data_IF_766983261649
#
_entry.id   IF_766983261649
#
_cell.length_a   1.000
_cell.length_b   1.000
_cell.length_c   1.000
_cell.angle_alpha   90.00
_cell.angle_beta   90.00
_cell.angle_gamma   90.00
#
_symmetry.space_group_name_H-M   'P 1'
#
loop_
_entity.id
_entity.type
_entity.pdbx_description
1 polymer ?
#
# COMPACT_ATOMS: atom_id res chain seq x y z
N UNK A 1 40.17 -65.73 33.41
CA UNK A 1 40.23 -65.11 31.53
C UNK A 1 39.52 -65.40 30.56
N UNK A 2 38.59 -64.79 29.92
CA UNK A 2 38.42 -63.38 29.95
C UNK A 2 36.91 -63.27 29.49
N UNK A 3 36.02 -62.60 30.07
CA UNK A 3 34.48 -62.01 29.53
C UNK A 3 33.93 -61.78 28.50
N UNK A 4 32.74 -62.57 28.61
CA UNK A 4 31.19 -62.67 27.36
C UNK A 4 31.19 -60.75 27.90
N UNK A 5 30.36 -59.93 26.47
CA UNK A 5 30.29 -58.95 26.56
C UNK A 5 29.16 -59.12 25.48
N UNK A 6 27.55 -58.83 25.92
CA UNK A 6 26.62 -58.67 25.28
C UNK A 6 26.35 -57.06 24.95
N UNK A 7 26.15 -57.07 23.72
CA UNK A 7 26.76 -55.60 22.98
C UNK A 7 24.70 -55.28 23.05
N UNK A 8 24.62 -53.96 23.59
CA UNK A 8 22.92 -53.78 23.50
C UNK A 8 22.74 -53.06 22.12
N UNK A 9 21.71 -53.40 21.51
CA UNK A 9 20.99 -52.47 20.44
C UNK A 9 20.28 -50.89 20.73
N UNK A 10 21.02 -50.07 20.58
CA UNK A 10 20.04 -49.06 20.97
C UNK A 10 19.30 -48.24 19.83
N UNK A 11 18.30 -48.83 19.27
CA UNK A 11 17.41 -47.80 18.49
C UNK A 11 16.99 -46.98 19.37
N UNK A 12 17.79 -45.70 18.55
CA UNK A 12 17.43 -44.13 19.07
C UNK A 12 16.16 -43.62 18.39
N UNK A 13 14.60 -43.29 19.26
CA UNK A 13 13.76 -43.05 18.21
C UNK A 13 14.00 -41.34 17.44
N UNK A 14 13.64 -41.51 16.34
CA UNK A 14 13.98 -40.88 15.60
C UNK A 14 12.61 -39.27 15.77
N UNK A 15 13.15 -38.41 16.47
CA UNK A 15 12.34 -37.35 16.78
C UNK A 15 11.35 -37.06 15.42
N UNK A 16 10.16 -37.34 15.11
CA UNK A 16 9.64 -36.19 14.13
C UNK A 16 9.69 -35.11 14.25
N UNK A 17 10.49 -34.79 12.97
CA UNK A 17 10.53 -33.40 12.89
C UNK A 17 9.28 -32.76 12.49
N UNK A 18 9.64 -31.56 13.01
CA UNK A 18 8.71 -30.64 13.36
C UNK A 18 8.05 -29.67 11.79
N UNK A 19 6.79 -30.10 11.46
CA UNK A 19 7.06 -29.68 9.83
C UNK A 19 7.25 -28.32 10.41
N UNK A 20 7.78 -27.52 9.22
CA UNK A 20 8.23 -26.45 9.58
C UNK A 20 7.35 -25.44 8.83
N UNK A 21 6.54 -24.61 9.58
CA UNK A 21 5.05 -23.98 9.43
C UNK A 21 5.46 -23.25 7.88
N UNK A 22 4.67 -23.24 6.64
CA UNK A 22 4.88 -22.06 5.78
C UNK A 22 5.00 -20.89 6.00
N UNK A 23 5.92 -20.11 6.46
CA UNK A 23 5.64 -18.66 6.35
C UNK A 23 4.15 -18.07 6.00
N UNK A 24 3.32 -17.83 6.50
CA UNK A 24 2.29 -16.73 5.94
C UNK A 24 2.75 -15.94 4.71
N UNK A 25 1.93 -15.82 3.60
CA UNK A 25 2.56 -14.63 2.47
C UNK A 25 2.10 -13.31 3.41
N UNK A 26 3.68 -12.57 2.53
CA UNK A 26 3.12 -11.10 3.18
C UNK A 26 2.58 -10.05 2.48
N UNK A 27 1.54 -9.80 3.27
CA UNK A 27 0.86 -8.30 3.09
C UNK A 27 1.31 -7.31 2.82
N UNK A 28 1.86 -6.47 1.55
CA UNK A 28 1.94 -5.53 1.21
C UNK A 28 1.16 -4.23 1.97
N UNK A 29 0.37 -4.31 2.55
CA UNK A 29 -0.40 -3.38 2.75
C UNK A 29 -0.25 -3.27 4.60
N UNK A 30 0.29 -4.11 5.11
CA UNK A 30 0.28 -4.15 6.35
C UNK A 30 1.48 -3.46 7.01
N UNK A 31 2.21 -2.91 6.15
CA UNK A 31 3.69 -1.89 6.42
C UNK A 31 3.22 -0.47 6.29
N UNK A 32 1.49 -0.76 5.48
CA UNK A 32 1.58 1.07 5.69
C UNK A 32 1.27 2.00 6.88
N UNK A 33 1.61 3.00 7.25
CA UNK A 33 2.00 3.99 8.69
C UNK A 33 3.31 3.00 9.50
N UNK A 34 3.98 2.33 8.87
CA UNK A 34 5.58 2.13 9.67
C UNK A 34 6.17 3.48 9.63
N UNK A 35 7.02 3.03 10.81
CA UNK A 35 8.25 3.88 11.03
C UNK A 35 8.97 3.27 10.31
N UNK A 36 10.07 3.72 10.17
CA UNK A 36 11.89 3.65 9.67
C UNK A 36 12.36 1.85 9.99
N UNK A 37 12.47 2.07 11.30
CA UNK A 37 12.49 0.56 12.47
C UNK A 37 11.62 -0.29 11.69
N UNK A 38 10.29 0.11 11.90
CA UNK A 38 9.27 -1.27 11.10
C UNK A 38 9.60 -2.10 10.04
N UNK A 39 9.60 -0.73 9.39
CA UNK A 39 9.80 -0.94 7.88
C UNK A 39 11.06 -1.76 7.12
N UNK A 40 12.25 -1.15 7.78
CA UNK A 40 13.71 -2.01 8.02
C UNK A 40 13.54 -3.25 8.56
N UNK A 41 12.66 -3.62 9.78
CA UNK A 41 12.39 -5.18 10.60
C UNK A 41 11.70 -5.65 9.74
N UNK A 42 10.63 -5.70 9.23
CA UNK A 42 9.54 -6.14 8.14
C UNK A 42 10.44 -6.57 6.89
N UNK A 43 11.54 -6.04 6.19
CA UNK A 43 12.38 -6.52 4.88
C UNK A 43 13.08 -7.18 5.26
N UNK A 44 14.06 -6.76 6.59
CA UNK A 44 14.90 -8.23 6.87
C UNK A 44 14.26 -9.05 7.26
N UNK A 45 12.98 -9.61 7.76
CA UNK A 45 12.51 -10.77 7.97
C UNK A 45 12.10 -11.10 7.27
N UNK A 46 12.08 -10.86 5.82
CA UNK A 46 11.45 -11.38 4.65
C UNK A 46 12.82 -12.21 4.07
N UNK A 47 13.63 -11.26 3.82
CA UNK A 47 14.48 -11.59 3.15
C UNK A 47 15.69 -12.42 3.83
N UNK A 48 15.86 -12.14 5.13
CA UNK A 48 17.03 -13.02 5.99
C UNK A 48 17.88 -12.41 6.72
N UNK A 49 18.65 -12.78 7.84
CA UNK A 49 19.30 -12.10 8.22
C UNK A 49 20.47 -11.11 7.42
N UNK A 50 20.87 -11.57 6.19
CA UNK A 50 22.25 -10.90 4.94
C UNK A 50 21.46 -10.47 4.03
N UNK A 51 20.55 -9.78 4.21
CA UNK A 51 19.99 -8.89 3.14
C UNK A 51 20.67 -7.47 2.74
N UNK A 52 20.95 -7.17 1.74
CA UNK A 52 21.10 -5.79 1.67
C UNK A 52 19.81 -5.28 0.67
N UNK A 53 19.82 -4.03 1.85
CA UNK A 53 18.57 -3.19 1.91
C UNK A 53 19.28 -1.71 1.52
N UNK A 54 18.84 -1.16 0.36
CA UNK A 54 19.18 0.12 -0.25
C UNK A 54 18.62 1.59 0.68
N UNK A 55 19.10 2.44 1.11
CA UNK A 55 18.92 3.69 1.40
C UNK A 55 18.86 4.72 0.53
N UNK A 56 17.61 5.89 0.51
CA UNK A 56 18.00 6.78 -0.39
C UNK A 56 16.87 7.73 0.33
N UNK A 57 17.55 9.20 0.28
CA UNK A 57 17.19 10.23 1.01
C UNK A 57 16.63 11.14 -0.15
N UNK A 58 15.45 12.01 -0.29
CA UNK A 58 15.27 13.19 -0.88
C UNK A 58 15.02 13.95 0.20
N UNK A 59 14.43 15.08 -0.62
CA UNK A 59 14.03 16.66 0.47
C UNK A 59 12.59 16.49 1.10
N UNK A 60 11.52 15.56 0.41
CA UNK A 60 10.58 15.33 0.95
C UNK A 60 10.19 14.63 1.12
N UNK A 61 10.80 12.73 0.80
CA UNK A 61 11.02 11.65 0.94
C UNK A 61 12.04 10.81 1.04
N UNK A 62 11.73 9.90 1.95
CA UNK A 62 13.26 8.52 2.08
C UNK A 62 12.83 7.09 1.21
N UNK A 63 13.63 6.50 0.63
CA UNK A 63 13.26 5.24 0.52
C UNK A 63 13.68 4.22 1.21
N UNK A 64 12.96 3.25 1.28
CA UNK A 64 14.09 1.32 1.74
C UNK A 64 13.77 0.63 1.07
N UNK A 65 14.71 0.01 0.39
CA UNK A 65 14.22 -1.31 -0.74
C UNK A 65 15.09 -1.91 -0.31
N UNK A 66 14.57 -3.39 -0.89
CA UNK A 66 15.48 -4.86 -0.73
C UNK A 66 15.20 -5.17 -2.57
N UNK A 67 15.83 -4.47 -3.60
CA UNK A 67 16.06 -5.37 -4.59
C UNK A 67 15.85 -6.83 -4.99
N UNK A 68 16.25 -7.19 -3.97
CA UNK A 68 16.32 -8.93 -4.18
C UNK A 68 14.41 -10.01 -4.38
N UNK A 69 13.93 -8.72 -2.65
CA UNK A 69 12.56 -9.03 -2.93
C UNK A 69 11.79 -8.46 -3.73
N UNK A 70 12.07 -7.64 -4.83
CA UNK A 70 11.41 -6.46 -5.59
C UNK A 70 10.51 -5.44 -4.64
N UNK A 71 11.04 -5.15 -3.82
CA UNK A 71 10.12 -4.47 -2.85
C UNK A 71 11.25 -3.00 -2.49
N UNK A 72 9.88 -1.53 -2.85
CA UNK A 72 10.65 -0.67 -1.87
C UNK A 72 9.23 -0.15 -1.37
N UNK A 73 9.67 0.64 -0.07
CA UNK A 73 8.95 1.77 0.74
C UNK A 73 8.97 3.47 0.78
N UNK A 74 8.09 3.85 0.48
CA UNK A 74 8.97 5.12 0.62
C UNK A 74 8.01 5.54 1.84
N UNK A 75 8.82 6.48 2.63
CA UNK A 75 8.67 6.91 4.04
C UNK A 75 8.38 8.67 3.44
N UNK A 76 7.10 9.12 4.13
CA UNK A 76 6.95 10.78 3.93
C UNK A 76 6.81 11.01 5.42
N UNK A 77 7.10 12.50 5.34
CA UNK A 77 8.18 13.01 5.03
C UNK A 77 9.41 12.60 5.41
N UNK A 78 10.76 12.98 4.97
CA UNK A 78 11.94 12.77 4.55
C UNK A 78 12.35 12.25 6.14
N UNK A 79 11.88 13.56 6.95
CA UNK A 79 12.72 13.13 8.47
C UNK A 79 11.78 12.27 9.55
N UNK A 80 10.79 12.41 9.44
CA UNK A 80 9.97 11.51 10.94
C UNK A 80 8.69 10.46 9.93
N UNK A 81 9.09 10.15 8.66
CA UNK A 81 8.01 9.80 8.00
C UNK A 81 7.52 8.25 8.38
N UNK A 82 6.32 8.11 7.78
CA UNK A 82 5.41 6.81 8.12
C UNK A 82 5.49 6.19 6.53
N UNK A 83 5.38 4.60 5.92
CA UNK A 83 5.60 4.34 4.81
C UNK A 83 4.03 4.64 4.48
N UNK A 84 3.87 5.45 3.53
CA UNK A 84 2.94 6.00 2.57
C UNK A 84 2.56 5.02 1.19
N UNK A 85 3.46 5.24 0.66
CA UNK A 85 3.31 3.89 -0.55
C UNK A 85 4.67 2.33 -0.46
N UNK A 86 3.92 1.76 -0.48
CA UNK A 86 4.69 0.21 -0.85
C UNK A 86 4.76 -0.07 -2.66
N UNK A 87 5.81 -0.09 -3.35
CA UNK A 87 6.42 -0.35 -4.56
C UNK A 87 6.58 -1.87 -4.41
N UNK A 88 5.81 -2.87 -5.28
CA UNK A 88 5.77 -3.73 -5.68
C UNK A 88 6.38 -3.93 -7.50
N UNK A 89 7.99 -4.40 -7.45
CA UNK A 89 8.56 -4.91 -8.74
C UNK A 89 8.58 -5.75 -9.39
N UNK A 90 7.96 -5.64 -10.70
CA UNK A 90 8.26 -6.84 -11.36
C UNK A 90 9.74 -7.03 -12.20
N UNK A 91 10.00 -8.25 -12.52
CA UNK A 91 11.42 -8.54 -12.82
C UNK A 91 12.19 -7.43 -13.55
N UNK A 92 13.57 -7.25 -13.47
CA UNK A 92 14.43 -6.68 -14.17
C UNK A 92 14.13 -5.09 -14.45
N UNK A 93 13.31 -4.81 -13.41
CA UNK A 93 12.80 -3.01 -13.68
C UNK A 93 14.05 -2.17 -12.66
N UNK A 94 14.77 -1.59 -12.77
CA UNK A 94 15.51 -1.12 -12.31
C UNK A 94 16.23 -1.14 -10.80
N UNK A 95 16.95 -3.03 -11.22
CA UNK A 95 18.03 -3.98 -10.60
C UNK A 95 16.71 -4.44 -10.05
N UNK A 96 15.68 -4.43 -9.62
CA UNK A 96 14.80 -5.38 -8.93
C UNK A 96 14.52 -6.73 -9.25
N UNK A 97 14.58 -7.73 -8.91
CA UNK A 97 13.83 -9.34 -8.70
C UNK A 97 12.56 -8.36 -8.59
N UNK A 98 11.73 -9.85 -9.62
CA UNK A 98 10.15 -9.88 -9.32
C UNK A 98 9.64 -10.38 -7.44
N UNK A 99 8.93 -9.34 -6.83
CA UNK A 99 8.36 -9.66 -5.96
C UNK A 99 7.76 -10.64 -5.93
N UNK A 100 7.50 -11.97 -5.23
CA UNK A 100 6.87 -12.84 -4.93
C UNK A 100 6.95 -13.49 -3.21
N UNK A 101 6.83 -12.46 -2.48
CA UNK A 101 6.40 -12.42 -1.03
C UNK A 101 5.27 -12.66 -0.63
N UNK A 102 4.27 -12.44 -2.16
CA UNK A 102 2.86 -12.26 -1.80
C UNK A 102 2.18 -12.31 -2.44
N UNK A 103 0.87 -12.49 -2.91
CA UNK A 103 -0.07 -12.20 -3.88
C UNK A 103 -0.10 -11.06 -4.05
N UNK A 104 0.33 -10.31 -5.26
CA UNK A 104 -0.65 -9.20 -6.23
C UNK A 104 -1.35 -8.59 -5.63
N UNK A 105 -1.93 -7.45 -5.32
CA UNK A 105 -3.25 -6.94 -5.26
C UNK A 105 -4.27 -7.05 -6.01
N UNK A 106 -5.83 -7.05 -5.64
CA UNK A 106 -6.62 -7.77 -6.22
C UNK A 106 -6.50 -9.12 -7.16
N UNK A 107 -5.58 -9.52 -6.60
CA UNK A 107 -5.94 -11.63 -7.56
C UNK A 107 -4.46 -10.88 -8.78
N UNK A 108 -4.20 -10.07 -9.13
CA UNK A 108 -3.09 -9.75 -10.21
C UNK A 108 -2.12 -10.37 -10.45
N UNK A 109 -1.42 -10.82 -11.56
CA UNK A 109 -0.30 -11.44 -11.83
C UNK A 109 0.85 -10.30 -13.11
N UNK A 110 2.29 -10.66 -12.90
CA UNK A 110 3.41 -9.65 -13.25
C UNK A 110 2.51 -10.71 -15.13
N UNK A 111 1.96 -11.48 -15.62
CA UNK A 111 1.68 -11.90 -16.76
C UNK A 111 0.42 -11.08 -17.46
N UNK A 112 -0.11 -10.19 -16.60
CA UNK A 112 -1.06 -9.37 -17.02
C UNK A 112 -0.95 -8.17 -17.77
N UNK A 113 -1.48 -7.63 -18.60
CA UNK A 113 -1.17 -6.56 -19.22
C UNK A 113 -2.56 -5.48 -18.86
N UNK A 114 -2.00 -4.22 -19.29
CA UNK A 114 -3.12 -2.83 -18.80
C UNK A 114 -4.39 -2.93 -19.50
N UNK A 115 -4.87 -3.62 -20.78
CA UNK A 115 -5.97 -3.79 -20.53
C UNK A 115 -6.38 -4.74 -19.75
N UNK A 116 -6.02 -5.87 -19.53
CA UNK A 116 -6.35 -6.75 -18.32
C UNK A 116 -7.10 -6.53 -16.74
N UNK A 117 -6.07 -4.79 -16.53
CA UNK A 117 -6.27 -4.15 -15.27
C UNK A 117 -7.39 -3.54 -15.30
N UNK A 118 -7.53 -2.68 -16.49
CA UNK A 118 -8.76 -1.92 -17.00
C UNK A 118 -9.76 -2.71 -16.98
N UNK A 119 -9.95 -4.18 -17.49
CA UNK A 119 -11.15 -4.83 -17.78
C UNK A 119 -11.17 -5.79 -16.66
N UNK A 120 -10.82 -5.66 -15.34
CA UNK A 120 -11.13 -6.18 -14.29
C UNK A 120 -11.33 -5.27 -13.25
N UNK A 121 -11.01 -4.00 -13.20
CA UNK A 121 -11.23 -3.10 -12.03
C UNK A 121 -12.15 -1.69 -12.53
N UNK A 122 -12.15 -1.81 -14.15
CA UNK A 122 -13.03 -0.61 -14.88
C UNK A 122 -11.93 0.63 -15.09
N UNK A 123 -12.94 1.59 -15.03
CA UNK A 123 -12.27 2.57 -15.52
C UNK A 123 -11.42 3.36 -14.52
N UNK A 124 -10.03 3.60 -14.72
CA UNK A 124 -9.48 4.33 -13.81
C UNK A 124 -9.69 5.51 -13.13
N UNK A 125 -9.63 6.22 -11.81
CA UNK A 125 -9.60 7.31 -11.04
C UNK A 125 -8.82 8.65 -12.33
N UNK A 126 -7.46 8.16 -12.77
CA UNK A 126 -6.56 8.63 -12.79
C UNK A 126 -5.68 7.99 -14.18
N UNK A 127 -5.16 9.10 -15.15
CA UNK A 127 -4.15 8.33 -16.27
C UNK A 127 -3.35 9.16 -16.21
N UNK A 128 -1.92 8.50 -15.82
CA UNK A 128 -0.48 9.51 -16.31
C UNK A 128 0.21 9.45 -17.25
N UNK A 129 1.84 10.17 -17.84
CA UNK A 129 2.36 9.83 -18.63
C UNK A 129 1.89 9.88 -19.67
N UNK A 130 2.68 8.95 -20.77
CA UNK A 130 2.51 8.79 -22.21
C UNK A 130 3.52 10.04 -22.80
N UNK A 131 3.76 9.29 -24.29
CA UNK A 131 4.69 10.45 -25.10
C UNK A 131 6.04 10.05 -25.12
N UNK A 132 6.68 11.18 -23.92
CA UNK A 132 8.16 10.20 -23.64
C UNK A 132 8.37 9.98 -22.64
N UNK A 133 7.04 9.62 -21.49
CA UNK A 133 6.87 9.18 -20.35
C UNK A 133 6.35 7.60 -20.54
N UNK A 134 6.35 6.76 -19.43
CA UNK A 134 5.29 5.16 -19.11
C UNK A 134 4.12 5.72 -18.78
N UNK A 135 3.31 5.12 -19.57
CA UNK A 135 1.95 5.59 -18.98
C UNK A 135 2.00 4.63 -17.81
N UNK A 136 0.90 5.49 -17.14
CA UNK A 136 0.55 4.56 -15.57
C UNK A 136 -0.86 5.43 -15.41
N UNK A 137 -1.51 4.26 -14.74
CA UNK A 137 -3.09 4.39 -14.38
C UNK A 137 -3.21 4.17 -12.73
N UNK A 138 -4.30 4.86 -11.99
CA UNK A 138 -4.57 4.75 -10.52
C UNK A 138 -5.89 4.50 -10.48
N UNK A 139 -5.90 3.90 -9.70
CA UNK A 139 -7.46 3.40 -8.76
C UNK A 139 -7.42 3.87 -7.01
N UNK A 140 -7.64 4.81 -6.81
CA UNK A 140 -7.16 5.59 -6.00
C UNK A 140 -8.32 5.20 -4.80
N UNK A 141 -9.32 5.06 -4.63
CA UNK A 141 -10.10 4.23 -3.62
C UNK A 141 -10.06 2.82 -3.45
N UNK A 142 -8.93 2.24 -4.18
CA UNK A 142 -8.28 1.21 -4.17
C UNK A 142 -6.78 1.03 -3.13
N UNK A 143 -6.54 2.66 -3.71
CA UNK A 143 -5.10 2.47 -2.73
C UNK A 143 -4.03 1.78 -3.80
N UNK A 144 -4.40 1.93 -5.36
CA UNK A 144 -3.55 1.46 -6.20
C UNK A 144 -2.94 2.15 -7.03
N UNK A 145 -2.16 1.87 -7.72
CA UNK A 145 -1.49 2.73 -8.67
C UNK A 145 -0.43 1.48 -9.93
N UNK A 146 -0.80 1.16 -11.53
CA UNK A 146 -0.10 0.01 -12.32
C UNK A 146 0.50 1.17 -13.48
N UNK A 147 1.98 1.05 -13.10
CA UNK A 147 2.52 1.44 -13.62
C UNK A 147 3.24 0.62 -15.24
N UNK A 148 3.33 1.15 -16.17
CA UNK A 148 3.54 0.29 -17.34
C UNK A 148 4.92 0.16 -18.01
N UNK A 149 5.44 -0.78 -19.17
CA UNK A 149 6.69 -0.40 -19.86
C UNK A 149 6.48 0.75 -20.95
N UNK A 150 5.72 0.70 -21.72
CA UNK A 150 5.59 1.76 -22.82
C UNK A 150 4.61 3.11 -22.65
N UNK A 151 5.20 3.97 -23.74
CA UNK A 151 4.12 5.16 -23.22
C UNK A 151 3.14 5.72 -24.11
N UNK A 152 2.57 4.67 -25.14
CA UNK A 152 1.70 4.22 -25.64
C UNK A 152 0.51 4.05 -25.50
N UNK A 153 -0.94 4.84 -25.23
CA UNK A 153 -1.99 4.28 -24.46
C UNK A 153 -2.64 3.57 -25.73
N UNK A 154 -2.12 3.16 -26.95
CA UNK A 154 -2.81 2.13 -27.78
C UNK A 154 -1.98 1.15 -27.63
N UNK A 155 -1.36 0.69 -26.75
CA UNK A 155 -0.63 -0.61 -26.61
C UNK A 155 -1.47 -1.05 -25.81
N UNK A 156 -2.40 -1.97 -26.09
CA UNK A 156 -3.19 -3.00 -25.25
C UNK A 156 -2.68 -4.42 -24.47
N UNK A 157 -0.92 -4.36 -24.74
CA UNK A 157 0.01 -5.41 -24.26
C UNK A 157 0.66 -4.94 -23.67
N UNK A 158 0.66 -3.59 -23.01
CA UNK A 158 1.70 -3.04 -22.39
C UNK A 158 2.32 -4.03 -21.16
N UNK A 159 3.17 -4.53 -20.80
CA UNK A 159 2.87 -5.05 -19.50
C UNK A 159 3.49 -4.40 -18.12
N UNK A 160 2.73 -4.35 -16.93
CA UNK A 160 3.29 -4.09 -15.82
C UNK A 160 4.82 -3.82 -15.47
N UNK A 161 5.42 -3.10 -15.05
CA UNK A 161 6.58 -3.06 -14.69
C UNK A 161 6.42 -2.99 -12.89
N UNK A 162 5.70 -2.15 -12.02
CA UNK A 162 5.73 -1.82 -10.64
C UNK A 162 4.53 -1.54 -10.37
N UNK A 163 3.70 -2.35 -9.06
CA UNK A 163 2.33 -1.71 -8.42
C UNK A 163 2.85 -0.46 -7.71
N UNK A 164 2.41 0.25 -7.18
CA UNK A 164 2.26 1.36 -6.13
C UNK A 164 1.32 0.62 -5.51
N UNK A 165 1.17 0.70 -3.92
CA UNK A 165 0.27 0.82 -2.99
C UNK A 165 0.20 1.84 -1.80
N UNK A 166 -0.64 1.96 -1.75
CA UNK A 166 -1.14 3.31 -0.52
C UNK A 166 -2.42 3.48 0.04
N UNK A 167 -2.41 4.49 0.83
CA UNK A 167 -3.44 4.53 1.56
C UNK A 167 -4.84 4.61 0.83
N UNK A 168 -6.05 3.87 0.73
CA UNK A 168 -7.09 4.09 -0.45
C UNK A 168 -8.03 5.57 0.40
N UNK A 169 -8.51 6.47 -0.93
CA UNK A 169 -9.20 6.95 -0.52
C UNK A 169 -10.90 7.14 -0.44
N UNK A 170 -11.36 7.49 0.80
CA UNK A 170 -12.44 7.50 0.91
C UNK A 170 -13.65 8.27 -0.09
N UNK A 171 -14.60 7.22 -1.06
CA UNK A 171 -15.05 8.01 -1.84
C UNK A 171 -16.39 9.02 -1.69
N UNK A 172 -15.84 9.85 -0.15
CA UNK A 172 -16.99 10.79 0.29
C UNK A 172 -16.68 12.21 -0.31
N UNK A 173 -17.92 12.24 -1.09
CA UNK A 173 -18.23 13.73 -1.26
C UNK A 173 -16.94 14.79 -2.30
N UNK A 174 -16.05 14.04 -2.38
CA UNK A 174 -15.17 14.64 -3.51
C UNK A 174 -14.76 14.59 -4.81
N UNK A 175 -16.02 14.02 -5.09
CA UNK A 175 -16.54 13.86 -6.62
C UNK A 175 -16.60 14.39 -7.46
N UNK A 176 -15.59 14.89 -9.03
CA UNK A 176 -16.51 15.60 -9.99
C UNK A 176 -17.95 15.53 -10.45
N UNK A 177 -18.44 16.55 -10.18
CA UNK A 177 -19.99 16.85 -11.27
C UNK A 177 -19.66 15.92 -12.33
N UNK A 178 -18.78 16.50 -12.73
CA UNK A 178 -18.90 16.24 -14.35
C UNK A 178 -18.62 14.98 -14.88
N UNK A 179 -17.64 14.07 -14.33
CA UNK A 179 -16.73 12.13 -14.73
C UNK A 179 -16.95 11.81 -13.79
N UNK A 180 -17.01 12.55 -11.75
CA UNK A 180 -17.04 11.25 -11.20
C UNK A 180 -15.74 11.02 -10.70
N UNK A 181 -14.51 11.49 -11.16
CA UNK A 181 -12.97 11.52 -10.42
C UNK A 181 -12.74 12.53 -9.25
N UNK A 182 -11.83 12.09 -8.35
CA UNK A 182 -11.97 12.90 -7.05
C UNK A 182 -11.59 14.17 -8.14
N UNK A 183 -12.44 15.25 -6.80
CA UNK A 183 -12.35 16.89 -7.24
C UNK A 183 -11.29 17.15 -6.75
N UNK A 184 -10.63 17.96 -7.35
CA UNK A 184 -9.29 19.07 -6.64
C UNK A 184 -9.33 20.06 -6.43
N UNK A 185 -10.92 20.96 -7.01
CA UNK A 185 -11.25 22.26 -6.31
C UNK A 185 -13.16 22.39 -6.28
N UNK A 186 -13.29 23.11 -5.69
CA UNK A 186 -14.82 23.42 -6.05
C UNK A 186 -14.94 25.14 -7.19
N UNK A 187 -16.06 25.29 -7.31
CA UNK A 187 -16.31 26.27 -8.46
C UNK A 187 -16.25 27.56 -7.32
N UNK A 188 -15.71 28.21 -7.68
CA UNK A 188 -15.13 29.47 -7.11
C UNK A 188 -16.11 30.55 -6.49
N UNK A 189 -17.58 30.27 -7.31
CA UNK A 189 -18.55 30.83 -6.99
C UNK A 189 -19.31 30.81 -5.97
N UNK A 190 -20.10 29.57 -6.05
CA UNK A 190 -20.96 29.00 -5.21
C UNK A 190 -20.54 28.04 -4.27
N UNK A 191 -19.39 27.21 -4.16
CA UNK A 191 -18.35 26.42 -3.84
C UNK A 191 -19.30 25.05 -3.64
N UNK A 192 -20.37 24.80 -4.17
CA UNK A 192 -21.36 23.95 -3.77
C UNK A 192 -21.43 22.02 -4.51
N UNK A 193 -20.05 22.91 -5.93
CA UNK A 193 -19.71 21.80 -6.77
C UNK A 193 -18.38 21.64 -6.97
N UNK A 194 -18.39 20.34 -6.96
CA UNK A 194 -16.43 19.83 -6.91
C UNK A 194 -16.19 19.61 -8.80
N UNK A 195 -14.96 19.71 -8.95
CA UNK A 195 -14.49 19.07 -10.14
C UNK A 195 -13.06 19.02 -10.16
N UNK A 196 -12.53 17.91 -10.95
CA UNK A 196 -11.27 17.21 -10.87
C UNK A 196 -10.12 18.26 -11.71
N UNK A 197 -11.00 18.92 -12.81
CA UNK A 197 -9.94 20.03 -13.42
C UNK A 197 -10.68 20.91 -14.21
N UNK A 198 -10.51 22.07 -14.89
CA UNK A 198 -11.00 23.44 -15.24
C UNK A 198 -11.69 22.98 -16.22
N UNK A 199 -10.91 22.16 -16.88
CA UNK A 199 -11.96 21.30 -18.19
C UNK A 199 -13.06 21.02 -18.04
N UNK A 200 -13.36 19.94 -16.80
CA UNK A 200 -14.74 19.45 -16.31
C UNK A 200 -15.39 20.47 -15.86
N UNK A 201 -15.36 21.40 -15.05
CA UNK A 201 -15.79 22.94 -15.19
C UNK A 201 -16.65 23.44 -16.40
N UNK A 202 -15.49 23.72 -17.47
CA UNK A 202 -15.84 24.28 -18.33
C UNK A 202 -16.75 23.52 -19.00
N UNK A 203 -17.21 21.99 -19.39
CA UNK A 203 -17.73 21.42 -19.62
C UNK A 203 -19.14 20.90 -19.32
N UNK A 204 -19.23 21.15 -18.22
CA UNK A 204 -20.24 21.35 -17.05
C UNK A 204 -20.89 22.78 -17.08
N UNK A 205 -20.33 23.83 -17.28
CA UNK A 205 -20.93 25.10 -17.52
C UNK A 205 -22.03 25.51 -17.66
N UNK A 206 -22.27 25.06 -19.03
CA UNK A 206 -23.07 25.40 -19.90
C UNK A 206 -24.67 24.54 -18.89
N UNK A 207 -24.76 24.13 -18.38
CA UNK A 207 -25.35 23.41 -16.81
C UNK A 207 -25.76 24.25 -15.71
N UNK A 208 -24.40 23.95 -14.98
CA UNK A 208 -24.16 24.27 -14.01
C UNK A 208 -24.51 26.02 -13.99
N UNK A 209 -24.05 26.82 -14.87
CA UNK A 209 -24.15 28.21 -14.55
C UNK A 209 -25.48 29.08 -14.23
N UNK A 210 -26.69 28.01 -14.39
CA UNK A 210 -28.01 28.14 -13.66
C UNK A 210 -28.31 28.49 -12.69
N UNK A 211 -27.40 27.45 -11.45
CA UNK A 211 -27.56 27.09 -10.44
C UNK A 211 -26.29 28.09 -9.76
N UNK A 212 -25.40 28.22 -10.89
CA UNK A 212 -24.29 29.03 -9.86
C UNK A 212 -24.40 30.57 -8.82
N UNK A 213 -24.41 30.47 -8.39
CA UNK A 213 -24.68 31.86 -7.35
C UNK A 213 -25.98 31.88 -6.24
N UNK A 214 -26.99 30.71 -7.03
CA UNK A 214 -28.13 30.78 -5.83
C UNK A 214 -27.96 30.32 -4.67
N UNK A 215 -26.85 29.83 -3.88
CA UNK A 215 -26.11 29.28 -2.80
C UNK A 215 -25.14 30.36 -1.96
N UNK A 216 -25.49 31.00 -2.27
CA UNK A 216 -24.57 32.64 -1.29
C UNK A 216 -25.40 32.40 0.05
N UNK A 217 -24.67 31.49 1.01
CA UNK A 217 -24.19 31.60 2.60
C UNK A 217 -25.53 31.16 3.29
N UNK A 218 -25.78 30.76 3.81
CA UNK A 218 -25.82 30.12 5.26
C UNK A 218 -25.47 28.68 5.79
N UNK A 219 -23.50 28.81 5.80
CA UNK A 219 -23.40 27.84 6.82
C UNK A 219 -24.64 27.78 8.05
N UNK A 220 -25.25 26.49 7.70
CA UNK A 220 -25.37 25.52 8.96
C UNK A 220 -23.79 25.45 9.05
N UNK A 221 -23.45 25.91 10.12
CA UNK A 221 -22.35 25.70 11.16
C UNK A 221 -22.90 23.79 11.41
N UNK A 222 -21.79 22.91 11.00
CA UNK A 222 -22.05 22.00 11.26
C UNK A 222 -22.23 21.75 13.08
N UNK A 223 -23.64 21.63 13.46
CA UNK A 223 -24.23 20.96 14.68
C UNK A 223 -22.76 20.33 15.46
N UNK A 224 -22.59 21.29 16.35
CA UNK A 224 -21.03 20.97 17.19
C UNK A 224 -21.17 19.24 17.49
N UNK A 225 -20.41 18.73 16.80
CA UNK A 225 -20.96 17.31 17.21
C UNK A 225 -21.41 16.34 18.23
N UNK A 226 -22.27 15.81 18.54
CA UNK A 226 -22.65 15.37 19.65
C UNK A 226 -21.41 14.47 20.45
N UNK A 227 -21.10 14.18 21.37
CA UNK A 227 -20.49 13.75 21.67
C UNK A 227 -20.47 12.58 21.53
N UNK A 228 -19.28 11.88 20.60
CA UNK A 228 -19.61 10.40 20.45
C UNK A 228 -19.91 9.80 21.79
N UNK A 229 -20.79 8.93 21.79
CA UNK A 229 -21.07 8.02 23.52
C UNK A 229 -19.34 7.24 23.19
N UNK A 230 -18.73 7.87 24.28
CA UNK A 230 -17.17 6.94 24.42
C UNK A 230 -17.42 5.19 24.49
N UNK A 231 -17.01 5.23 23.13
CA UNK A 231 -16.83 3.81 23.11
C UNK A 231 -16.22 3.16 24.54
N UNK A 232 -16.81 2.52 25.37
CA UNK A 232 -16.69 1.80 26.75
C UNK A 232 -15.51 1.12 26.51
N UNK A 233 -14.24 1.33 27.18
CA UNK A 233 -12.82 0.77 27.23
C UNK A 233 -13.18 -0.90 26.89
N UNK A 234 -12.55 -1.64 26.58
CA UNK A 234 -12.46 -3.17 26.50
C UNK A 234 -12.30 -3.71 28.05
N UNK A 235 -12.94 -4.13 28.72
CA UNK A 235 -12.72 -4.18 30.33
C UNK A 235 -11.06 -4.98 30.20
N UNK A 236 -10.08 -4.27 31.09
CA UNK A 236 -8.93 -4.18 31.00
C UNK A 236 -8.50 -5.61 31.22
N UNK A 237 -7.79 -6.07 30.21
CA UNK A 237 -6.91 -7.54 30.84
C UNK A 237 -6.10 -6.91 32.39
N UNK A 238 -6.47 -8.29 32.57
CA UNK A 238 -5.62 -8.64 34.00
C UNK A 238 -4.23 -8.47 33.65
N UNK A 239 -3.06 -7.36 33.85
CA UNK A 239 -1.70 -7.35 34.11
C UNK A 239 -1.27 -8.12 35.28
N UNK A 240 -0.96 -9.29 35.28
CA UNK A 240 -0.28 -10.29 35.51
C UNK A 240 1.09 -9.69 36.20
N UNK A 241 0.92 -9.13 37.30
CA UNK A 241 2.45 -9.07 38.60
C UNK A 241 3.15 -9.97 38.93
N UNK A 242 4.28 -10.06 38.02
CA UNK A 242 5.56 -10.92 38.32
C UNK A 242 6.44 -10.33 38.61
N UNK A 243 6.96 -10.11 40.25
CA UNK A 243 7.53 -9.53 40.90
C UNK A 243 8.55 -11.11 41.23
N UNK A 244 9.89 -11.10 41.57
CA UNK A 244 10.26 -11.47 42.49
C UNK A 244 10.94 -13.17 42.21
N UNK A 245 12.38 -13.02 41.66
CA UNK A 245 13.27 -13.13 42.61
C UNK A 245 14.35 -13.13 41.74
N UNK A 246 15.52 -12.40 42.86
CA UNK A 246 17.01 -12.71 42.85
C UNK A 246 17.70 -13.74 42.55
N UNK A 247 18.77 -14.26 42.40
CA UNK A 247 19.69 -14.53 42.61
C UNK A 247 21.63 -13.96 41.81
N UNK A 248 22.06 -13.70 42.57
CA UNK A 248 23.47 -13.40 42.67
C UNK A 248 24.28 -14.87 42.89
N UNK A 249 25.26 -15.45 41.93
CA UNK A 249 26.31 -15.65 41.98
C UNK A 249 26.90 -16.16 40.93
#
# INVERSE_FOLDING_TARGET
>A
CTSAGAGADQTRPMTAGSLAEVPEPFDPASVLGANQAQATAALCRLAGCDAELEEKVYSDCRYVSCKALGLSLRLAPASTGRVDVVFLYNEGVDGFSAYRSGPLPEGFEWSNFNRDVVKKLGEPSDKFGGGRLAVGISYETLGLDFHFKNSSWDDAHNPMTFISLFAAKDQAFDLCLHCCKQARFHCGQCRGVRYCSSACQKADWSRHQRECGTSGGAGEEPAPAEPYPALAAPPGSPVQDTLLLEAMD
#
